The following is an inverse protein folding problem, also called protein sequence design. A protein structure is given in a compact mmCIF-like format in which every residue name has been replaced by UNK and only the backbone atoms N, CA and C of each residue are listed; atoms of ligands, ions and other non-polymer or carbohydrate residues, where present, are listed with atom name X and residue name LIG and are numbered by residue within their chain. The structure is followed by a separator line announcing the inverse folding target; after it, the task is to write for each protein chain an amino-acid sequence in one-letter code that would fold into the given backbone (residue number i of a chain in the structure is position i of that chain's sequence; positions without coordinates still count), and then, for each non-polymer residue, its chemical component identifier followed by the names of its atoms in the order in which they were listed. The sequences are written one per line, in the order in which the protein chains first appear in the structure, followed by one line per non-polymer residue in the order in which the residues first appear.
data_IF_532609360956
#
_entry.id   IF_532609360956
#
_cell.length_a   1.000
_cell.length_b   1.000
_cell.length_c   1.000
_cell.angle_alpha   90.00
_cell.angle_beta   90.00
_cell.angle_gamma   90.00
#
_symmetry.space_group_name_H-M   'P 1'
#
loop_
_entity.id
_entity.type
_entity.pdbx_description
1 polymer ?
#
# COMPACT_ATOMS: atom_id res chain seq x y z
N UNK A 1 14.77 -28.10 -5.04
CA UNK A 1 14.51 -26.85 -4.45
C UNK A 1 12.69 -26.46 -4.68
N UNK A 2 12.11 -25.85 -3.72
CA UNK A 2 10.51 -25.35 -3.95
C UNK A 2 10.95 -24.18 -3.62
N UNK A 3 9.65 -23.46 -3.65
CA UNK A 3 9.81 -21.76 -3.41
C UNK A 3 8.53 -21.31 -2.95
N UNK A 4 8.36 -20.54 -2.54
CA UNK A 4 7.03 -19.84 -1.95
C UNK A 4 6.82 -18.10 -2.28
N UNK A 5 6.07 -17.55 -2.85
CA UNK A 5 6.09 -16.46 -3.72
C UNK A 5 4.99 -15.52 -2.67
N UNK A 6 5.88 -14.77 -1.92
CA UNK A 6 4.89 -14.11 -1.66
C UNK A 6 4.46 -12.80 -2.20
N UNK A 7 3.10 -12.15 -3.21
CA UNK A 7 2.81 -11.21 -4.47
C UNK A 7 3.15 -9.45 -3.28
N UNK A 8 3.13 -8.94 -4.05
CA UNK A 8 3.34 -6.91 -3.52
C UNK A 8 1.65 -7.07 -3.41
N UNK A 9 1.11 -6.34 -2.31
CA UNK A 9 0.08 -6.12 -1.94
C UNK A 9 -1.12 -7.17 -1.49
N UNK A 10 -0.69 -8.33 -1.10
CA UNK A 10 -1.41 -9.41 -0.20
C UNK A 10 -1.18 -9.28 0.92
N UNK A 11 -2.18 -9.35 2.04
CA UNK A 11 -2.82 -8.96 3.50
C UNK A 11 -2.55 -10.30 4.05
N UNK A 12 -2.12 -9.75 4.89
CA UNK A 12 -1.32 -11.26 6.26
C UNK A 12 -2.78 -12.46 6.23
N UNK A 13 -3.89 -11.44 6.14
CA UNK A 13 -4.71 -13.00 6.44
C UNK A 13 -4.62 -14.04 4.25
N UNK A 14 -4.33 -13.39 3.52
CA UNK A 14 -4.20 -14.12 2.28
C UNK A 14 -2.71 -15.00 2.27
N UNK A 15 -2.19 -14.28 2.80
CA UNK A 15 -0.43 -14.71 3.12
C UNK A 15 -0.51 -15.78 4.22
N UNK A 16 -1.71 -15.91 5.14
CA UNK A 16 -1.71 -16.79 6.15
C UNK A 16 -2.32 -18.42 5.21
N UNK A 17 -3.50 -18.49 3.99
CA UNK A 17 -4.35 -18.89 3.58
C UNK A 17 -3.13 -19.77 2.74
N UNK A 18 -2.26 -19.11 2.45
CA UNK A 18 -1.47 -19.22 0.96
C UNK A 18 0.26 -20.34 1.91
N UNK A 19 0.17 -19.92 3.03
CA UNK A 19 1.16 -20.70 4.32
C UNK A 19 0.35 -21.78 4.22
N UNK A 20 -1.22 -22.25 4.48
CA UNK A 20 -1.45 -22.87 5.10
C UNK A 20 -1.99 -24.20 4.14
N UNK A 21 -2.12 -23.30 2.64
CA UNK A 21 -2.48 -24.54 1.64
C UNK A 21 -0.85 -24.95 1.43
N UNK A 22 -0.12 -24.82 1.61
CA UNK A 22 1.49 -25.45 1.07
C UNK A 22 2.00 -26.75 1.67
N UNK A 23 1.92 -27.48 1.23
CA UNK A 23 2.32 -28.94 1.91
C UNK A 23 3.83 -28.98 1.72
N UNK A 24 4.57 -28.07 1.51
CA UNK A 24 6.06 -28.39 1.59
C UNK A 24 6.19 -27.86 2.64
N UNK A 25 6.22 -26.61 3.61
CA UNK A 25 6.03 -25.91 4.71
C UNK A 25 5.73 -26.92 5.55
N UNK A 26 6.86 -26.77 7.21
CA UNK A 26 6.33 -27.49 7.96
C UNK A 26 5.75 -26.39 9.06
N UNK A 27 5.64 -27.12 10.51
CA UNK A 27 5.58 -26.36 12.07
C UNK A 27 4.14 -25.35 11.86
N UNK A 28 3.91 -24.42 12.65
CA UNK A 28 2.95 -24.14 13.12
C UNK A 28 3.16 -22.28 12.28
N UNK A 29 1.91 -21.53 11.92
CA UNK A 29 2.03 -20.15 11.58
C UNK A 29 2.21 -19.66 12.96
N UNK A 30 3.11 -18.51 13.33
CA UNK A 30 2.37 -17.24 14.23
C UNK A 30 1.16 -16.46 13.64
N UNK A 31 1.17 -15.28 14.99
CA UNK A 31 0.63 -14.54 14.34
C UNK A 31 0.87 -13.61 13.38
N UNK A 32 0.29 -13.67 12.26
CA UNK A 32 0.98 -12.80 11.17
C UNK A 32 0.78 -11.00 11.08
N UNK A 33 1.26 -10.06 11.45
CA UNK A 33 1.13 -8.99 10.82
C UNK A 33 1.64 -8.25 9.44
N UNK A 34 0.83 -7.31 8.97
CA UNK A 34 0.83 -6.80 8.02
C UNK A 34 2.04 -5.60 7.71
N UNK A 35 2.59 -6.20 6.40
CA UNK A 35 3.70 -5.35 5.96
C UNK A 35 5.42 -5.46 6.64
N UNK A 36 5.41 -6.23 7.51
CA UNK A 36 6.66 -6.24 7.94
C UNK A 36 6.92 -7.55 6.76
N UNK A 37 6.74 -8.38 6.15
CA UNK A 37 7.00 -9.15 5.27
C UNK A 37 7.67 -8.93 4.06
N UNK A 38 8.55 -8.69 3.57
CA UNK A 38 8.93 -9.03 1.79
C UNK A 38 8.44 -9.59 1.19
N UNK A 39 7.45 -8.89 0.12
CA UNK A 39 7.21 -9.35 -1.22
C UNK A 39 8.83 -10.15 -2.15
N UNK A 40 8.65 -11.38 -2.03
CA UNK A 40 9.67 -11.72 -3.09
C UNK A 40 9.29 -13.74 -3.49
N UNK A 41 10.68 -14.61 -4.18
CA UNK A 41 10.21 -15.52 -4.54
C UNK A 41 11.47 -16.20 -3.34
N UNK A 42 10.75 -16.91 -2.48
CA UNK A 42 11.79 -17.78 -1.02
C UNK A 42 11.99 -19.05 -1.49
N UNK A 43 13.10 -19.55 -2.02
CA UNK A 43 13.22 -21.03 -2.02
C UNK A 43 13.98 -22.07 -1.02
N UNK A 44 13.69 -23.11 -0.90
CA UNK A 44 13.57 -23.48 0.42
C UNK A 44 13.40 -25.25 0.11
N UNK A 45 13.67 -25.95 0.97
CA UNK A 45 14.06 -27.67 0.97
C UNK A 45 12.90 -28.36 1.47
N UNK A 46 12.25 -29.17 0.67
CA UNK A 46 11.00 -30.17 2.09
C UNK A 46 11.16 -30.35 2.81
N UNK A 47 10.08 -29.94 3.77
CA UNK A 47 9.64 -29.56 5.57
C UNK A 47 10.34 -28.56 5.78
N UNK A 48 11.07 -27.40 5.14
CA UNK A 48 11.01 -26.18 5.78
C UNK A 48 10.35 -25.60 6.22
N UNK A 49 10.80 -25.16 7.81
CA UNK A 49 9.78 -24.31 8.78
C UNK A 49 9.18 -23.14 8.19
N UNK A 50 7.59 -23.00 8.63
CA UNK A 50 6.91 -21.42 8.48
C UNK A 50 7.42 -20.34 9.23
N UNK A 51 7.84 -20.93 10.36
CA UNK A 51 8.45 -19.81 11.02
C UNK A 51 10.44 -19.43 10.55
N UNK A 52 10.72 -20.60 10.16
CA UNK A 52 12.20 -19.57 9.37
C UNK A 52 11.90 -19.15 8.16
N UNK A 53 10.99 -19.25 7.46
CA UNK A 53 10.41 -18.42 5.86
C UNK A 53 10.80 -17.50 6.22
N UNK A 54 9.15 -17.23 7.03
CA UNK A 54 8.88 -15.49 7.93
C UNK A 54 10.05 -14.66 8.51
N UNK A 55 10.77 -15.34 9.60
CA UNK A 55 11.98 -14.17 9.79
C UNK A 55 12.72 -14.29 8.82
N UNK A 56 13.25 -14.84 7.74
CA UNK A 56 13.68 -14.22 6.46
C UNK A 56 13.19 -13.06 5.73
N UNK A 57 11.69 -13.61 5.48
CA UNK A 57 10.89 -12.32 4.60
C UNK A 57 10.54 -11.16 5.79
N UNK A 58 10.74 -11.08 6.98
CA UNK A 58 10.83 -10.42 7.98
C UNK A 58 12.41 -9.43 7.69
N UNK A 59 13.31 -10.01 8.10
CA UNK A 59 15.04 -9.57 7.78
C UNK A 59 14.75 -8.73 6.63
N UNK A 60 14.14 -9.53 5.51
CA UNK A 60 14.44 -8.89 4.16
C UNK A 60 13.64 -7.60 3.78
N UNK A 61 12.84 -7.45 4.39
CA UNK A 61 11.90 -6.37 4.42
C UNK A 61 12.72 -5.51 5.75
N UNK A 62 12.49 -5.38 6.85
CA UNK A 62 13.92 -4.56 7.26
C UNK A 62 15.20 -3.80 6.69
N UNK A 63 15.95 -4.86 5.97
CA UNK A 63 16.61 -4.36 5.48
C UNK A 63 16.19 -3.04 3.95
N UNK A 64 15.40 -3.55 3.38
CA UNK A 64 15.02 -2.84 2.35
C UNK A 64 13.60 -1.33 3.35
N UNK A 65 13.00 -1.33 4.50
CA UNK A 65 12.68 -0.10 5.07
C UNK A 65 13.93 0.76 5.18
N UNK A 66 14.85 0.13 6.03
CA UNK A 66 16.39 0.48 6.60
C UNK A 66 17.01 1.77 5.57
N UNK A 67 17.05 0.62 4.99
CA UNK A 67 17.68 1.41 3.34
C UNK A 67 17.07 2.70 3.17
N UNK A 68 15.44 2.49 2.63
CA UNK A 68 14.59 3.80 2.33
C UNK A 68 15.15 4.95 3.54
N UNK A 69 14.68 4.31 4.18
CA UNK A 69 14.71 5.38 5.84
C UNK A 69 16.02 6.38 5.59
N UNK A 70 17.08 5.48 5.81
CA UNK A 70 18.51 6.31 5.46
C UNK A 70 18.65 7.40 4.34
N UNK A 71 17.87 7.18 3.61
CA UNK A 71 18.21 8.08 2.25
C UNK A 71 16.78 8.68 2.10
N UNK A 72 16.34 9.15 3.22
CA UNK A 72 14.98 9.84 3.24
C UNK A 72 15.46 11.27 2.81
N UNK A 73 13.91 11.93 2.28
CA UNK A 73 14.38 13.16 1.90
C UNK A 73 14.63 13.94 3.53
N UNK A 74 15.46 15.04 3.22
CA UNK A 74 15.49 15.77 4.44
C UNK A 74 14.77 16.14 5.58
N UNK A 75 13.24 16.73 4.44
CA UNK A 75 12.16 17.48 4.59
C UNK A 75 10.92 16.39 5.20
N UNK A 76 11.41 15.18 5.40
CA UNK A 76 10.47 13.93 5.22
C UNK A 76 9.84 13.90 6.38
N UNK A 77 7.99 14.41 6.02
CA UNK A 77 7.36 14.34 6.99
C UNK A 77 6.84 13.29 8.10
N UNK A 78 7.22 11.86 7.44
CA UNK A 78 6.80 10.44 8.42
C UNK A 78 7.84 10.77 9.48
N UNK A 79 7.22 10.32 10.61
CA UNK A 79 8.28 10.66 11.86
C UNK A 79 9.28 9.15 12.26
N UNK A 80 8.83 8.00 11.37
CA UNK A 80 9.32 7.05 12.02
C UNK A 80 9.20 5.74 11.14
N UNK A 81 9.92 4.67 11.00
CA UNK A 81 9.80 3.21 10.02
C UNK A 81 8.69 3.26 9.89
N UNK A 82 7.85 2.88 11.01
CA UNK A 82 6.12 2.24 10.54
C UNK A 82 5.60 3.29 10.27
N UNK A 83 5.62 4.51 10.07
CA UNK A 83 4.60 5.55 9.20
C UNK A 83 4.98 5.01 7.99
N UNK A 84 6.41 5.02 7.74
CA UNK A 84 6.86 4.75 6.04
C UNK A 84 6.31 3.60 5.54
N UNK A 85 6.17 2.36 6.83
CA UNK A 85 5.72 1.28 6.34
C UNK A 85 4.09 1.27 5.76
N UNK A 86 3.31 2.08 7.03
CA UNK A 86 1.78 2.52 6.62
C UNK A 86 1.74 2.68 5.31
N UNK A 87 2.45 3.79 5.01
CA UNK A 87 2.39 4.94 3.60
C UNK A 87 2.30 4.07 2.87
N UNK A 88 3.74 2.95 2.50
CA UNK A 88 3.92 2.24 1.57
C UNK A 88 2.85 1.23 1.22
N UNK A 89 2.50 0.80 2.31
CA UNK A 89 1.52 -0.36 1.96
C UNK A 89 -0.08 0.12 1.45
N UNK A 90 -0.19 1.55 1.68
CA UNK A 90 -1.23 2.12 0.89
C UNK A 90 -1.43 2.33 -0.79
N UNK A 91 0.39 2.93 -0.79
CA UNK A 91 0.93 3.75 -2.31
C UNK A 91 1.00 2.15 -3.17
N UNK A 92 1.39 1.00 -2.20
CA UNK A 92 1.54 -0.66 -2.80
C UNK A 92 -0.41 -1.06 -3.60
N UNK A 93 -0.94 -0.13 -2.84
CA UNK A 93 -2.51 -0.64 -3.28
C UNK A 93 -3.05 0.10 -4.28
N UNK A 94 -2.80 1.44 -4.43
CA UNK A 94 -3.21 2.45 -5.22
C UNK A 94 -2.69 2.82 -6.57
N UNK A 95 -1.03 1.97 -7.24
CA UNK A 95 -0.41 2.32 -7.97
C UNK A 95 0.30 1.23 -8.41
N UNK A 96 0.22 0.82 -9.52
CA UNK A 96 0.73 -0.17 -10.24
C UNK A 96 1.94 -0.34 -11.08
N UNK A 97 2.89 1.29 -11.45
CA UNK A 97 3.98 1.12 -11.71
C UNK A 97 4.69 2.27 -10.80
N UNK A 98 6.04 2.10 -10.97
CA UNK A 98 6.93 2.69 -9.92
C UNK A 98 6.79 4.33 -10.09
N UNK A 99 6.34 4.64 -11.29
CA UNK A 99 6.29 6.12 -12.02
C UNK A 99 5.06 6.65 -11.20
N UNK A 100 4.02 6.20 -11.43
CA UNK A 100 2.60 6.28 -10.63
C UNK A 100 2.69 6.58 -9.10
N UNK A 101 3.93 5.51 -8.33
CA UNK A 101 4.01 5.40 -7.20
C UNK A 101 4.67 6.29 -6.68
N UNK A 102 5.79 7.04 -7.31
CA UNK A 102 5.97 8.38 -6.90
C UNK A 102 5.09 9.64 -6.86
N UNK A 103 4.11 9.52 -7.77
CA UNK A 103 3.29 10.89 -7.96
C UNK A 103 1.97 10.14 -6.87
N UNK A 104 1.59 9.58 -6.44
CA UNK A 104 0.59 8.95 -5.73
C UNK A 104 1.24 9.30 -4.17
N UNK A 105 2.28 8.70 -3.79
CA UNK A 105 3.55 9.02 -2.77
C UNK A 105 3.60 10.90 -2.88
N UNK A 106 4.03 11.33 -3.73
CA UNK A 106 3.61 13.09 -3.67
C UNK A 106 2.50 13.60 -3.19
N UNK A 107 1.29 12.54 -3.78
CA UNK A 107 -0.41 13.81 -2.80
C UNK A 107 -0.46 13.12 -1.76
N UNK A 108 0.00 11.54 -1.13
CA UNK A 108 -0.01 11.63 0.55
C UNK A 108 0.70 11.96 1.06
N UNK A 109 2.40 12.61 0.57
CA UNK A 109 3.27 13.40 1.55
C UNK A 109 2.13 14.70 1.54
N UNK A 110 2.13 15.76 0.36
CA UNK A 110 1.16 17.06 0.40
C UNK A 110 -0.31 17.05 1.74
N UNK A 111 -0.72 15.96 1.21
CA UNK A 111 -1.92 15.56 2.05
C UNK A 111 -1.22 15.90 3.66
N UNK A 112 -0.79 15.01 4.39
CA UNK A 112 0.23 14.68 5.33
C UNK A 112 0.46 16.35 5.82
N UNK A 113 1.32 16.78 4.78
CA UNK A 113 1.61 18.15 5.67
C UNK A 113 0.29 19.31 5.52
N UNK A 114 -0.47 19.20 4.46
CA UNK A 114 -1.39 19.91 4.77
C UNK A 114 -2.49 19.58 6.01
N UNK A 115 -2.51 18.92 6.70
CA UNK A 115 -3.26 17.77 7.66
C UNK A 115 -4.55 17.62 6.68
N UNK A 116 -4.69 17.13 5.55
CA UNK A 116 -5.91 16.95 4.88
C UNK A 116 -6.03 14.98 5.32
N UNK A 117 -7.65 14.85 5.44
CA UNK A 117 -7.85 13.16 4.85
C UNK A 117 -6.83 12.79 3.79
N UNK A 118 -6.40 11.50 3.84
CA UNK A 118 -6.30 10.69 2.80
C UNK A 118 -7.12 10.36 1.54
N UNK A 119 -8.48 10.14 2.36
CA UNK A 119 -9.05 10.12 1.32
C UNK A 119 -9.33 8.63 0.46
N UNK A 120 -8.46 7.69 0.59
CA UNK A 120 -8.16 6.24 -0.39
C UNK A 120 -8.83 5.19 0.47
N UNK A 121 -9.46 4.74 -0.57
CA UNK A 121 -10.76 3.67 -0.47
C UNK A 121 -10.05 2.30 -0.45
N UNK A 122 -8.63 2.21 -0.60
CA UNK A 122 -8.02 1.07 -0.24
C UNK A 122 -8.03 0.88 1.34
N UNK A 123 -7.90 1.86 1.99
CA UNK A 123 -7.99 1.55 3.65
C UNK A 123 -9.18 1.33 4.10
N UNK A 124 -9.86 1.75 3.67
CA UNK A 124 -11.51 1.46 4.59
C UNK A 124 -11.90 0.09 3.24
N UNK A 125 -11.60 -0.68 2.53
CA UNK A 125 -11.63 -1.67 2.23
C UNK A 125 -10.81 -2.77 3.09
N UNK A 126 -9.52 -2.66 3.15
CA UNK A 126 -9.16 -2.89 4.07
C UNK A 126 -9.63 -3.27 5.44
N UNK A 127 -10.04 -2.04 5.87
CA UNK A 127 -10.83 -2.34 7.19
C UNK A 127 -11.72 -2.94 7.47
N UNK A 128 -12.69 -2.98 6.65
CA UNK A 128 -14.24 -3.60 6.25
C UNK A 128 -13.93 -5.32 5.82
N UNK A 129 -12.91 -5.49 5.37
CA UNK A 129 -12.57 -6.47 4.69
C UNK A 129 -13.43 -6.94 3.54
N UNK A 130 -13.86 -6.15 2.63
CA UNK A 130 -14.51 -5.94 1.63
C UNK A 130 -13.95 -5.69 0.45
N UNK A 131 -14.08 -5.76 -0.72
CA UNK A 131 -13.68 -5.32 -2.42
C UNK A 131 -13.59 -3.74 -2.20
N UNK A 132 -12.74 -3.11 -2.49
CA UNK A 132 -12.88 -1.38 -2.70
C UNK A 132 -14.20 -1.04 -3.32
N UNK A 133 -14.61 -1.82 -4.61
CA UNK A 133 -15.52 -1.65 -5.70
C UNK A 133 -17.33 -1.35 -4.81
N UNK A 134 -17.10 -1.78 -3.48
CA UNK A 134 -18.23 -2.51 -2.43
C UNK A 134 -18.22 -0.97 -1.72
N UNK A 135 -17.19 -0.29 -1.75
CA UNK A 135 -17.65 0.77 -0.76
C UNK A 135 -19.14 2.23 -1.28
N UNK A 136 -19.72 2.28 -0.04
CA UNK A 136 -20.83 2.71 -0.22
C UNK A 136 -20.91 4.40 0.47
N UNK A 137 -21.70 5.46 0.41
CA UNK A 137 -21.37 6.64 0.30
C UNK A 137 -21.27 6.50 2.61
N UNK A 138 -22.86 5.72 2.64
CA UNK A 138 -22.53 5.36 4.27
C UNK A 138 -21.56 4.78 4.79
N UNK A 139 -20.63 4.03 4.22
CA UNK A 139 -19.35 3.55 4.72
C UNK A 139 -18.24 4.77 4.52
N UNK A 140 -18.25 4.86 3.88
CA UNK A 140 -17.40 6.60 4.03
C UNK A 140 -17.73 7.80 4.73
N UNK A 141 -18.69 7.51 6.04
CA UNK A 141 -18.97 8.76 6.78
C UNK A 141 -18.86 7.72 8.51
N UNK A 142 -18.58 6.32 7.73
CA UNK A 142 -18.24 6.14 9.46
C UNK A 142 -17.07 5.82 9.89
N UNK A 143 -16.93 5.84 11.48
CA UNK A 143 -15.76 6.10 12.32
C UNK A 143 -14.80 5.14 12.53
N UNK A 144 -14.89 4.19 11.57
CA UNK A 144 -13.77 2.87 11.46
C UNK A 144 -12.44 3.16 11.38
N UNK A 145 -11.70 2.92 12.54
CA UNK A 145 -10.17 3.46 12.53
C UNK A 145 -9.50 3.34 11.17
N UNK A 146 -9.93 2.74 10.29
CA UNK A 146 -9.06 2.69 8.81
C UNK A 146 -10.04 3.49 7.66
N UNK A 147 -11.11 4.13 7.82
CA UNK A 147 -11.65 5.15 7.02
C UNK A 147 -10.97 6.48 6.76
N UNK A 148 -9.82 6.82 6.04
CA UNK A 148 -8.80 7.93 5.68
C UNK A 148 -9.76 9.22 5.09
N UNK A 149 -11.20 8.58 4.97
CA UNK A 149 -12.33 9.94 4.27
C UNK A 149 -12.69 10.19 5.90
N UNK A 150 -12.70 9.78 6.82
CA UNK A 150 -13.57 10.65 8.39
C UNK A 150 -11.96 11.01 9.13
N UNK A 151 -10.60 10.14 9.27
CA UNK A 151 -9.89 10.31 10.21
C UNK A 151 -8.93 11.15 9.56
N UNK A 152 -8.28 11.80 10.04
CA UNK A 152 -6.54 12.52 9.47
C UNK A 152 -5.74 12.29 9.58
N UNK A 153 -4.71 12.13 8.55
CA UNK A 153 -3.13 11.34 9.04
C UNK A 153 -3.13 10.09 8.29
N UNK A 154 -2.62 9.20 8.87
CA UNK A 154 -2.42 7.47 8.31
C UNK A 154 -3.31 6.56 9.46
N UNK A 155 -3.58 5.27 8.71
CA UNK A 155 -4.15 4.45 9.22
C UNK A 155 -3.72 3.77 10.53
N UNK A 156 -3.89 2.83 11.58
CA UNK A 156 -3.27 2.38 12.52
C UNK A 156 -2.30 1.75 12.64
N UNK A 157 -2.55 0.67 10.98
CA UNK A 157 -1.34 -0.27 10.88
C UNK A 157 -1.04 -0.39 9.43
N UNK A 158 -0.38 -1.14 8.70
CA UNK A 158 -0.21 -1.37 6.98
C UNK A 158 -1.65 -2.19 6.75
N UNK A 159 -1.49 -1.88 5.47
CA UNK A 159 -2.73 -2.86 5.08
C UNK A 159 -2.28 -3.54 3.89
N UNK A 160 -1.36 -4.15 3.21
CA UNK A 160 -1.22 -5.23 2.67
C UNK A 160 0.64 -5.08 3.12
N UNK A 161 1.34 -6.20 2.13
CA UNK A 161 2.69 -6.18 2.04
C UNK A 161 3.54 -5.06 1.35
N UNK A 162 3.81 -4.42 1.20
CA UNK A 162 4.35 -3.40 0.46
C UNK A 162 5.64 -3.96 -0.24
N UNK A 163 5.68 -3.78 -1.60
CA UNK A 163 7.03 -4.17 -2.65
C UNK A 163 8.31 -3.30 -2.88
N UNK A 164 9.08 -3.56 -3.59
CA UNK A 164 10.37 -2.27 -3.88
C UNK A 164 9.97 -1.34 -4.52
N UNK A 165 8.84 -1.13 -5.20
CA UNK A 165 8.40 -0.07 -6.01
C UNK A 165 8.09 1.09 -5.02
N UNK A 166 6.60 0.73 -4.35
CA UNK A 166 6.51 1.64 -3.08
C UNK A 166 6.98 1.74 -2.35
N UNK A 167 8.18 0.82 -1.40
CA UNK A 167 8.97 1.92 -0.99
C UNK A 167 9.94 2.42 -1.19
N UNK A 168 10.70 2.79 -2.68
CA UNK A 168 11.40 3.25 -3.16
C UNK A 168 10.52 4.93 -3.19
N UNK A 169 9.37 4.36 -3.88
CA UNK A 169 8.43 6.06 -4.22
C UNK A 169 8.70 6.74 -3.19
N UNK A 170 8.78 6.13 -2.07
CA UNK A 170 9.04 7.21 -0.65
C UNK A 170 10.61 7.60 -0.53
N UNK A 171 10.91 7.13 -0.82
CA UNK A 171 12.39 7.97 -1.05
C UNK A 171 12.76 8.63 -1.91
N UNK A 172 12.08 8.49 -3.24
CA UNK A 172 12.02 9.29 -4.60
C UNK A 172 11.15 9.97 -4.49
N UNK A 173 10.19 10.75 -3.88
CA UNK A 173 8.91 11.31 -4.25
C UNK A 173 9.14 12.38 -4.51
N UNK A 174 8.05 12.79 -5.65
CA UNK A 174 8.55 14.09 -6.83
C UNK A 174 8.01 15.41 -6.11
N UNK A 175 8.81 16.18 -6.04
CA UNK A 175 8.49 17.87 -5.84
C UNK A 175 7.07 18.30 -6.77
N UNK A 176 6.00 18.17 -6.10
CA UNK A 176 5.11 18.59 -6.66
C UNK A 176 4.08 19.17 -5.81
N UNK A 177 3.11 19.97 -6.31
CA UNK A 177 1.69 20.64 -5.42
C UNK A 177 0.34 19.91 -5.70
N UNK A 178 0.52 18.64 -6.45
CA UNK A 178 -0.37 17.45 -6.42
C UNK A 178 -1.30 17.21 -5.08
N UNK A 179 -2.59 17.53 -4.72
CA UNK A 179 -3.16 16.77 -4.20
C UNK A 179 -4.44 15.92 -4.32
N UNK A 180 -5.25 15.52 -5.73
CA UNK A 180 -6.03 14.74 -5.80
C UNK A 180 -5.14 13.85 -7.25
N UNK A 181 -5.56 12.55 -7.14
CA UNK A 181 -5.02 11.53 -7.90
C UNK A 181 -6.94 10.75 -8.77
N UNK A 182 -7.27 10.44 -9.96
CA UNK A 182 -7.95 9.96 -9.75
C UNK A 182 -8.04 8.68 -11.51
N UNK A 183 -8.08 7.90 -11.43
CA UNK A 183 -7.50 6.58 -12.81
C UNK A 183 -8.00 7.77 -13.98
N UNK A 184 -6.97 7.33 -15.20
CA UNK A 184 -7.23 7.28 -16.86
C UNK A 184 -8.09 7.11 -17.58
N UNK A 185 -8.32 6.01 -16.70
CA UNK A 185 -8.81 4.58 -17.98
C UNK A 185 -8.03 3.82 -18.28
N UNK A 186 -6.61 4.21 -18.35
CA UNK A 186 -5.56 3.25 -18.85
C UNK A 186 -4.25 2.52 -18.18
N UNK A 187 -4.81 2.53 -16.65
CA UNK A 187 -3.94 1.71 -15.74
C UNK A 187 -3.15 2.92 -14.84
N UNK A 188 -3.29 4.13 -14.99
CA UNK A 188 -2.09 5.08 -14.65
C UNK A 188 -3.16 6.10 -13.97
N UNK A 189 -3.04 7.15 -13.24
CA UNK A 189 -3.76 8.45 -13.06
C UNK A 189 -3.30 9.85 -13.56
N UNK A 190 -4.25 10.32 -13.40
CA UNK A 190 -4.25 11.80 -13.81
C UNK A 190 -4.49 12.52 -12.44
N UNK A 191 -3.47 13.38 -12.42
CA UNK A 191 -3.17 14.47 -10.82
C UNK A 191 -3.42 15.74 -11.19
N UNK A 192 -3.87 16.52 -10.00
CA UNK A 192 -4.09 17.96 -10.30
C UNK A 192 -4.18 18.32 -8.74
N UNK A 193 -3.64 20.07 -8.65
CA UNK A 193 -3.56 20.54 -7.61
C UNK A 193 -4.57 20.92 -6.87
N UNK A 194 -5.47 21.37 -7.70
CA UNK A 194 -6.79 21.83 -7.51
C UNK A 194 -7.98 21.02 -7.66
N UNK A 195 -8.95 21.36 -6.30
CA UNK A 195 -10.28 20.57 -6.50
C UNK A 195 -11.55 20.47 -7.74
N UNK A 196 -10.85 21.83 -8.62
CA UNK A 196 -11.37 22.22 -9.69
C UNK A 196 -11.01 21.13 -11.04
N UNK A 197 -9.72 21.09 -11.10
CA UNK A 197 -9.01 20.51 -12.06
C UNK A 197 -9.90 18.76 -11.80
N UNK A 198 -9.91 18.20 -10.58
CA UNK A 198 -9.84 17.16 -10.08
C UNK A 198 -11.38 16.88 -10.58
N UNK A 199 -12.51 17.40 -10.34
CA UNK A 199 -13.44 17.55 -10.69
C UNK A 199 -13.87 17.35 -12.71
N UNK A 200 -12.73 18.21 -13.20
CA UNK A 200 -12.56 17.85 -14.93
C UNK A 200 -11.59 16.30 -14.72
N UNK A 201 -10.76 15.83 -14.47
CA UNK A 201 -10.38 14.96 -14.51
C UNK A 201 -11.16 13.33 -14.42
N UNK A 202 -12.20 13.68 -12.73
CA UNK A 202 -13.29 12.66 -13.08
C UNK A 202 -14.10 12.69 -14.13
N UNK A 203 -14.59 14.04 -14.73
CA UNK A 203 -15.77 13.70 -15.77
C UNK A 203 -14.99 13.14 -17.01
N UNK A 204 -13.62 13.26 -17.37
CA UNK A 204 -12.63 12.75 -18.27
C UNK A 204 -12.58 11.02 -17.96
N UNK A 205 -12.47 10.75 -16.87
CA UNK A 205 -12.58 9.14 -16.13
C UNK A 205 -13.81 8.96 -16.62
N UNK A 206 -14.94 9.33 -16.50
CA UNK A 206 -16.80 8.44 -16.79
C UNK A 206 -16.66 8.33 -18.20
N UNK A 207 -16.45 9.63 -18.94
CA UNK A 207 -16.12 9.29 -20.33
C UNK A 207 -15.44 8.11 -21.21
N UNK A 208 -14.72 8.08 -20.65
CA UNK A 208 -13.48 7.10 -21.21
C UNK A 208 -14.11 5.69 -20.70
N UNK A 209 -14.74 5.41 -19.43
CA UNK A 209 -15.60 4.35 -19.17
C UNK A 209 -16.90 4.36 -19.78
N UNK A 210 -17.58 5.09 -20.77
CA UNK A 210 -18.58 4.83 -21.73
C UNK A 210 -18.41 4.49 -23.22
N UNK A 211 -17.52 4.82 -23.51
CA UNK A 211 -17.10 3.92 -24.31
C UNK A 211 -16.26 2.76 -24.62
N UNK A 212 -15.80 1.97 -23.49
CA UNK A 212 -15.86 0.36 -23.47
C UNK A 212 -17.02 -0.25 -23.02
#
# INVERSE_FOLDING_TARGET
TRSFTLVEGTSALNLRIKLLSNKYLSGEIPTLMEGIYKPDTYHFKYGYSRVKLLNRMEKAQNISINKVWKNKPKDFILRNKRELLILASIIQREAKSFEDSKLVASVFINRLRKKMKLQSDVTLAFGLNINGKYITKKMLKSSHPFNTYFHTGLPPTPISYPGKNALNALKNVKNTNYLYFVADGKGRHRFSETYDLHKQNINLWKKSKMKD
#
